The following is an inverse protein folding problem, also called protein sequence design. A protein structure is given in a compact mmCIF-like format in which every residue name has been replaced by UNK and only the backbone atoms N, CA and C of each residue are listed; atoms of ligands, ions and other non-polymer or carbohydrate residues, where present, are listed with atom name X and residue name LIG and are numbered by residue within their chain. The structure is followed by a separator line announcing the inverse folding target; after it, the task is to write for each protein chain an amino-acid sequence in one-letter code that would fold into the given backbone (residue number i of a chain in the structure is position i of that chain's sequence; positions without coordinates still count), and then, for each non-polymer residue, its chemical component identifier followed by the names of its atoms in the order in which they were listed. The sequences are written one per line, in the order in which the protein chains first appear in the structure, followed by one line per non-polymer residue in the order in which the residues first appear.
data_IF_300208937967
#
_entry.id   IF_300208937967
#
_cell.length_a   1.000
_cell.length_b   1.000
_cell.length_c   1.000
_cell.angle_alpha   90.00
_cell.angle_beta   90.00
_cell.angle_gamma   90.00
#
_symmetry.space_group_name_H-M   'P 1'
#
loop_
_entity.id
_entity.type
_entity.pdbx_description
1 polymer ?
#
# COMPACT_ATOMS: atom_id res chain seq x y z
N UNK A 1 11.43 -23.01 3.03
CA UNK A 1 12.31 -21.99 3.73
C UNK A 1 12.73 -21.00 3.09
N UNK A 2 13.63 -21.36 1.88
CA UNK A 2 14.81 -20.54 1.19
C UNK A 2 13.27 -19.34 0.09
N UNK A 3 12.09 -19.82 -0.35
CA UNK A 3 11.21 -19.25 -1.23
C UNK A 3 10.80 -17.49 -0.12
N UNK A 4 10.23 -17.96 0.79
CA UNK A 4 10.06 -16.86 1.82
C UNK A 4 10.91 -15.22 2.03
N UNK A 5 12.68 -16.28 2.27
CA UNK A 5 13.75 -15.32 2.34
C UNK A 5 13.56 -13.99 1.56
N UNK A 6 13.65 -15.16 -0.23
CA UNK A 6 14.45 -14.39 -1.50
C UNK A 6 12.57 -13.36 -1.57
N UNK A 7 11.70 -13.66 -1.46
CA UNK A 7 10.04 -12.77 -1.79
C UNK A 7 10.69 -11.57 -0.45
N UNK A 8 11.28 -12.18 0.70
CA UNK A 8 11.19 -10.52 1.31
C UNK A 8 12.46 -9.53 1.34
N UNK A 9 13.19 -10.41 0.81
CA UNK A 9 14.66 -9.34 0.08
C UNK A 9 13.98 -8.60 -0.95
N UNK A 10 12.96 -9.31 -1.88
CA UNK A 10 12.35 -8.72 -2.84
C UNK A 10 11.36 -7.23 -2.92
N UNK A 11 10.70 -7.73 -1.53
CA UNK A 11 9.72 -6.61 -0.62
C UNK A 11 10.39 -5.82 -0.24
N UNK A 12 11.62 -5.79 0.05
CA UNK A 12 12.31 -4.62 0.68
C UNK A 12 13.10 -3.82 -0.28
N UNK A 13 13.32 -4.37 -1.12
CA UNK A 13 13.86 -3.41 -2.39
C UNK A 13 12.92 -2.45 -3.11
N UNK A 14 11.61 -3.29 -3.09
CA UNK A 14 10.16 -2.65 -3.70
C UNK A 14 10.03 -1.65 -2.89
N UNK A 15 10.15 -1.67 -1.58
CA UNK A 15 9.80 -1.32 -0.45
C UNK A 15 10.04 0.57 -0.27
N UNK A 16 10.90 -0.02 -0.64
CA UNK A 16 12.05 1.61 -0.65
C UNK A 16 11.75 2.37 -2.14
N UNK A 17 11.28 1.80 -3.25
CA UNK A 17 10.93 2.64 -4.31
C UNK A 17 9.83 3.06 -4.14
N UNK A 18 8.95 2.28 -3.55
CA UNK A 18 7.80 2.44 -4.02
C UNK A 18 7.04 3.04 -2.16
N UNK A 19 7.50 3.49 -1.65
CA UNK A 19 7.59 4.46 -0.14
C UNK A 19 7.21 5.97 -0.74
N UNK A 20 7.95 6.44 -1.69
CA UNK A 20 8.09 7.68 -1.53
C UNK A 20 6.94 8.03 -2.86
N UNK A 21 6.20 7.28 -3.25
CA UNK A 21 5.17 7.31 -4.21
C UNK A 21 3.45 7.02 -4.04
N UNK A 22 3.77 6.36 -2.64
CA UNK A 22 2.58 6.11 -1.67
C UNK A 22 1.88 7.46 -1.33
N UNK A 23 0.50 7.97 -1.74
CA UNK A 23 -0.13 8.70 -0.97
C UNK A 23 -0.19 8.66 0.58
N UNK A 24 -0.47 9.74 1.31
CA UNK A 24 -0.21 10.30 2.50
C UNK A 24 -1.02 9.63 3.60
N UNK A 25 -2.44 9.66 2.66
CA UNK A 25 -3.49 8.52 3.22
C UNK A 25 -3.43 6.93 3.04
N UNK A 26 -2.56 6.54 2.67
CA UNK A 26 -1.90 5.42 2.54
C UNK A 26 -1.27 4.86 4.21
N UNK A 27 -1.94 3.90 4.99
CA UNK A 27 -1.49 3.54 5.86
C UNK A 27 -1.42 2.14 5.99
N UNK A 28 -1.92 1.39 5.36
CA UNK A 28 -1.34 -0.53 5.44
C UNK A 28 -0.62 -1.00 5.11
N UNK A 29 0.09 -1.77 5.38
CA UNK A 29 1.56 -2.45 4.98
C UNK A 29 2.55 -1.97 4.78
N UNK A 30 2.85 -0.72 5.93
CA UNK A 30 3.93 0.68 5.21
C UNK A 30 4.50 0.70 6.99
N UNK A 31 5.91 0.44 6.22
CA UNK A 31 7.02 1.08 7.43
C UNK A 31 6.28 2.11 8.33
N UNK A 32 6.43 1.76 9.90
CA UNK A 32 5.81 3.14 10.26
C UNK A 32 4.17 3.43 10.66
N UNK A 33 3.51 2.86 9.69
CA UNK A 33 2.14 3.18 9.70
C UNK A 33 1.50 1.97 10.05
N UNK A 34 0.24 2.05 10.61
CA UNK A 34 -0.50 1.19 10.69
C UNK A 34 -2.14 1.36 11.11
N UNK A 35 -2.87 0.74 11.99
CA UNK A 35 -4.20 1.42 12.26
C UNK A 35 -4.49 2.34 13.12
N UNK A 36 -3.57 2.50 13.96
CA UNK A 36 -3.35 3.92 14.50
C UNK A 36 -3.06 5.26 13.82
N UNK A 37 -2.28 4.78 12.82
CA UNK A 37 -1.99 6.27 12.20
C UNK A 37 -3.42 6.38 11.37
N UNK A 38 -3.90 5.66 10.97
CA UNK A 38 -5.36 5.60 9.53
C UNK A 38 -6.51 6.01 10.87
N UNK A 39 -6.33 5.78 12.13
CA UNK A 39 -7.50 6.24 12.88
C UNK A 39 -7.58 7.44 13.18
N UNK A 40 -6.38 8.05 13.44
CA UNK A 40 -5.78 9.83 13.95
C UNK A 40 -6.13 9.97 12.61
N UNK A 41 -5.93 9.71 11.69
CA UNK A 41 -6.13 10.39 10.40
C UNK A 41 -7.65 10.98 9.99
N UNK A 42 -8.83 9.86 10.53
CA UNK A 42 -10.02 10.30 10.47
C UNK A 42 -10.32 10.69 11.42
N UNK A 43 -9.85 10.82 12.33
CA UNK A 43 -10.41 11.57 13.68
C UNK A 43 -10.01 12.97 13.29
N UNK A 44 -8.78 13.63 12.88
CA UNK A 44 -8.65 14.73 12.09
C UNK A 44 -9.54 15.27 11.56
N UNK A 45 -10.12 14.42 10.22
CA UNK A 45 -11.36 14.65 9.25
C UNK A 45 -12.58 15.01 9.61
N UNK A 46 -12.84 14.04 10.81
CA UNK A 46 -14.16 14.02 11.65
C UNK A 46 -13.83 15.86 12.10
N UNK A 47 -13.21 15.74 13.17
CA UNK A 47 -12.81 17.17 14.00
C UNK A 47 -12.53 18.56 12.87
N UNK A 48 -12.46 18.58 11.61
CA UNK A 48 -12.41 19.55 10.53
C UNK A 48 -14.03 19.64 9.79
N UNK A 49 -14.69 18.97 10.84
CA UNK A 49 -16.13 18.94 10.34
C UNK A 49 -16.78 18.12 8.83
N UNK A 50 -15.97 16.97 8.28
CA UNK A 50 -15.95 16.22 7.55
C UNK A 50 -16.55 14.64 8.11
N UNK A 51 -17.85 14.83 8.43
CA UNK A 51 -18.90 14.07 9.09
C UNK A 51 -19.19 12.57 8.42
N UNK A 52 -19.12 12.51 6.79
CA UNK A 52 -19.75 11.36 5.60
C UNK A 52 -18.06 10.76 5.62
N UNK A 53 -18.43 9.57 5.58
CA UNK A 53 -17.43 8.58 5.50
C UNK A 53 -17.88 7.84 4.21
N UNK A 54 -17.07 7.68 3.02
CA UNK A 54 -17.60 6.93 2.08
C UNK A 54 -16.67 5.01 2.70
N UNK A 55 -17.26 4.25 2.34
CA UNK A 55 -16.22 3.12 2.36
C UNK A 55 -16.18 2.60 1.31
N UNK A 56 -14.73 1.72 0.76
CA UNK A 56 -14.60 1.49 -0.68
C UNK A 56 -13.85 0.23 0.57
N UNK A 57 -14.80 -1.44 -0.11
CA UNK A 57 -13.99 -2.61 0.10
C UNK A 57 -13.75 -2.97 -1.44
N UNK A 58 -12.90 -3.88 -1.89
CA UNK A 58 -12.19 -4.31 -2.73
C UNK A 58 -12.30 -6.18 -2.33
N UNK A 59 -13.49 -6.62 -2.42
CA UNK A 59 -13.83 -7.80 -2.19
C UNK A 59 -12.66 -8.79 -3.05
N UNK A 60 -11.56 -9.76 -2.44
CA UNK A 60 -10.47 -10.66 -3.06
C UNK A 60 -9.86 -9.62 -4.19
N UNK A 61 -9.14 -8.80 -3.29
CA UNK A 61 -8.14 -7.97 -4.06
C UNK A 61 -7.15 -8.91 -4.42
N UNK A 62 -6.46 -9.58 -4.09
CA UNK A 62 -5.46 -10.47 -4.53
C UNK A 62 -6.28 -11.57 -5.11
N UNK A 63 -7.21 -12.60 -5.20
CA UNK A 63 -7.62 -13.61 -5.86
C UNK A 63 -8.10 -12.65 -7.24
N UNK A 64 -8.39 -11.33 -7.57
CA UNK A 64 -9.22 -10.77 -8.50
C UNK A 64 -8.23 -9.48 -9.29
N UNK A 65 -6.80 -9.44 -8.84
CA UNK A 65 -6.10 -8.81 -9.53
C UNK A 65 -5.30 -9.90 -10.46
N UNK A 66 -4.99 -9.06 -11.85
CA UNK A 66 -4.38 -9.81 -12.91
C UNK A 66 -3.03 -9.90 -12.69
N UNK A 67 -2.63 -10.79 -12.42
CA UNK A 67 -0.87 -10.79 -12.31
C UNK A 67 0.18 -10.03 -13.35
N UNK A 68 -0.86 -10.31 -14.51
CA UNK A 68 0.22 -9.32 -15.85
C UNK A 68 0.25 -7.64 -15.34
N UNK A 69 -0.82 -7.04 -14.85
CA UNK A 69 -1.10 -6.09 -14.81
C UNK A 69 -0.34 -5.58 -13.85
N UNK A 70 -0.37 -6.42 -12.42
CA UNK A 70 0.71 -6.50 -11.66
C UNK A 70 2.15 -6.20 -11.72
N UNK A 71 2.52 -7.06 -12.46
CA UNK A 71 4.26 -7.48 -12.66
C UNK A 71 3.90 -5.87 -14.25
N UNK A 72 3.14 -5.53 -14.88
CA UNK A 72 3.25 -4.40 -16.04
C UNK A 72 3.43 -2.89 -14.82
N UNK A 73 2.95 -2.89 -14.11
CA UNK A 73 2.99 -1.44 -12.76
C UNK A 73 4.56 -1.98 -12.58
N UNK A 74 5.09 -2.89 -11.91
CA UNK A 74 6.07 -3.04 -11.25
C UNK A 74 7.48 -2.81 -12.23
N UNK A 75 7.40 -3.42 -13.68
CA UNK A 75 8.14 -3.34 -14.36
C UNK A 75 8.18 -2.04 -14.77
N UNK A 76 7.50 -0.92 -15.14
CA UNK A 76 7.50 0.53 -15.21
C UNK A 76 8.23 1.10 -14.27
N UNK A 77 8.31 0.93 -12.86
CA UNK A 77 8.73 2.02 -11.73
C UNK A 77 9.74 1.46 -11.93
N UNK A 78 10.79 0.01 -12.19
CA UNK A 78 11.91 -0.87 -11.77
C UNK A 78 12.66 -0.45 -12.99
N UNK A 79 12.04 -0.16 -14.38
CA UNK A 79 12.88 -0.34 -15.45
C UNK A 79 14.07 1.09 -15.76
N UNK A 80 13.22 2.58 -14.52
CA UNK A 80 13.86 3.84 -14.98
C UNK A 80 15.36 3.49 -14.04
N UNK A 81 15.69 2.93 -13.76
CA UNK A 81 17.12 2.53 -13.38
C UNK A 81 18.60 1.92 -13.90
#
# INVERSE_FOLDING_TARGET
MVDRTVQAAVANVLRDEYESQFSDGSHGFRPQRGCRTAINQALKYANEGYTYAIDLDLRKFFDTVNHSKMLQVLYKTIKDH
#
